data_IF_457724319254
#
_entry.id   IF_457724319254
#
_cell.length_a   1.000
_cell.length_b   1.000
_cell.length_c   1.000
_cell.angle_alpha   90.00
_cell.angle_beta   90.00
_cell.angle_gamma   90.00
#
_symmetry.space_group_name_H-M   'P 1'
#
loop_
_entity.id
_entity.type
_entity.pdbx_description
1 polymer ?
#
# COMPACT_ATOMS: atom_id res chain seq x y z
N UNK A 1 -10.15 -12.07 -32.24
CA UNK A 1 -9.01 -13.55 -31.27
C UNK A 1 -7.49 -13.11 -31.27
N UNK A 2 -7.14 -12.56 -32.22
CA UNK A 2 -5.87 -12.20 -31.88
C UNK A 2 -5.66 -10.90 -30.74
N UNK A 3 -6.24 -10.41 -30.50
CA UNK A 3 -6.29 -9.53 -29.48
C UNK A 3 -6.40 -10.12 -27.75
N UNK A 4 -7.38 -10.80 -28.24
CA UNK A 4 -7.81 -11.92 -26.53
C UNK A 4 -6.27 -12.79 -26.28
N UNK A 5 -5.55 -13.43 -27.41
CA UNK A 5 -4.48 -14.13 -27.23
C UNK A 5 -3.37 -13.82 -26.60
N UNK A 6 -3.16 -12.36 -27.19
CA UNK A 6 -1.89 -10.97 -26.84
C UNK A 6 -2.17 -11.29 -25.01
N UNK A 7 -3.68 -10.95 -24.97
CA UNK A 7 -3.82 -10.18 -23.77
C UNK A 7 -3.34 -11.66 -22.47
N UNK A 8 -3.73 -12.77 -22.98
CA UNK A 8 -3.50 -14.09 -21.75
C UNK A 8 -2.32 -14.22 -21.76
N UNK A 9 -1.33 -13.93 -23.06
CA UNK A 9 -0.01 -14.36 -22.98
C UNK A 9 0.76 -13.30 -21.89
N UNK A 10 0.30 -12.00 -22.15
CA UNK A 10 0.97 -10.95 -21.39
C UNK A 10 0.75 -11.53 -19.87
N UNK A 11 -0.90 -11.72 -19.65
CA UNK A 11 -0.61 -11.72 -18.29
C UNK A 11 -0.52 -12.98 -17.86
N UNK A 12 0.00 -14.34 -18.44
CA UNK A 12 1.11 -15.18 -18.15
C UNK A 12 2.44 -15.09 -17.57
N UNK A 13 2.87 -13.91 -18.68
CA UNK A 13 4.39 -13.23 -18.08
C UNK A 13 4.45 -12.76 -16.87
N UNK A 14 3.24 -11.83 -16.58
CA UNK A 14 3.23 -10.91 -15.53
C UNK A 14 3.02 -11.52 -14.33
N UNK A 15 2.44 -12.55 -14.33
CA UNK A 15 2.02 -13.55 -13.27
C UNK A 15 3.30 -14.04 -12.79
N UNK A 16 4.54 -15.07 -13.71
CA UNK A 16 5.47 -15.31 -13.51
C UNK A 16 6.78 -14.48 -12.48
N UNK A 17 6.56 -12.98 -13.37
CA UNK A 17 7.30 -11.98 -12.95
C UNK A 17 6.90 -11.26 -11.90
N UNK A 18 5.81 -11.66 -11.50
CA UNK A 18 5.04 -11.10 -10.15
C UNK A 18 5.04 -12.07 -8.89
N UNK A 19 5.64 -13.28 -9.07
CA UNK A 19 5.44 -14.54 -8.17
C UNK A 19 7.41 -14.14 -7.62
N UNK A 20 7.97 -14.00 -8.46
CA UNK A 20 9.43 -14.32 -8.95
C UNK A 20 9.90 -12.22 -7.88
N UNK A 21 8.80 -11.32 -7.56
CA UNK A 21 8.78 -9.91 -7.11
C UNK A 21 8.64 -10.13 -4.99
N UNK A 22 8.32 -11.41 -4.65
CA UNK A 22 7.89 -11.37 -3.28
C UNK A 22 6.56 -10.34 -2.94
N UNK A 23 5.73 -10.63 -4.17
CA UNK A 23 4.64 -9.86 -4.14
C UNK A 23 3.51 -10.84 -3.16
N UNK A 24 2.55 -10.37 -2.40
CA UNK A 24 1.30 -10.94 -2.03
C UNK A 24 0.82 -12.09 -3.06
N UNK A 25 1.19 -13.21 -2.97
CA UNK A 25 0.31 -13.98 -3.84
C UNK A 25 -1.26 -13.90 -4.30
N UNK A 26 -1.65 -13.95 -2.84
CA UNK A 26 -3.65 -13.55 -3.13
C UNK A 26 -3.48 -11.85 -3.83
N UNK A 27 -3.00 -10.97 -3.76
CA UNK A 27 -2.74 -9.74 -4.45
C UNK A 27 -3.16 -10.02 -6.33
N UNK A 28 -1.67 -11.05 -6.25
CA UNK A 28 -1.22 -11.40 -8.12
C UNK A 28 -2.69 -12.15 -8.44
N UNK A 29 -2.96 -13.51 -7.72
CA UNK A 29 -4.13 -13.89 -8.29
C UNK A 29 -5.65 -13.14 -8.62
N UNK A 30 -5.71 -12.24 -7.56
CA UNK A 30 -7.23 -11.23 -7.52
C UNK A 30 -6.97 -10.32 -8.44
N UNK A 31 -5.67 -9.80 -8.96
CA UNK A 31 -5.34 -9.23 -10.36
C UNK A 31 -5.71 -10.12 -11.28
N UNK A 32 -5.05 -11.16 -12.00
CA UNK A 32 -5.27 -11.61 -12.97
C UNK A 32 -6.83 -12.53 -13.11
N UNK A 33 -7.52 -12.55 -11.80
CA UNK A 33 -8.90 -12.83 -11.75
C UNK A 33 -9.74 -11.86 -12.21
N UNK A 34 -9.86 -10.71 -12.59
CA UNK A 34 -10.04 -9.16 -12.77
C UNK A 34 -10.10 -9.24 -13.76
N UNK A 35 -8.32 -9.49 -14.47
CA UNK A 35 -7.96 -9.23 -15.92
C UNK A 35 -8.94 -10.36 -16.90
N UNK A 36 -8.92 -11.44 -16.27
CA UNK A 36 -9.91 -12.46 -16.90
C UNK A 36 -11.39 -12.25 -17.23
N UNK A 37 -11.62 -12.27 -15.85
CA UNK A 37 -13.23 -11.72 -16.02
C UNK A 37 -13.14 -10.54 -17.21
N UNK A 38 -12.59 -8.87 -17.20
CA UNK A 38 -13.16 -8.30 -18.18
C UNK A 38 -12.74 -9.00 -19.73
N UNK A 39 -11.63 -9.85 -19.64
CA UNK A 39 -11.74 -10.49 -20.78
C UNK A 39 -12.86 -11.56 -21.58
N UNK A 40 -13.02 -12.03 -20.48
CA UNK A 40 -14.24 -13.04 -20.66
C UNK A 40 -15.46 -12.49 -20.97
N UNK A 41 -15.72 -11.29 -20.65
CA UNK A 41 -17.04 -9.81 -20.41
C UNK A 41 -16.77 -9.43 -21.98
N UNK A 42 -15.36 -9.58 -22.72
CA UNK A 42 -15.26 -8.94 -23.74
C UNK A 42 -14.87 -7.46 -23.78
N UNK A 43 -14.82 -6.80 -22.08
CA UNK A 43 -14.39 -5.31 -22.19
C UNK A 43 -13.00 -5.34 -21.96
N UNK A 44 -12.51 -5.56 -23.31
CA UNK A 44 -11.01 -5.47 -23.96
C UNK A 44 -10.30 -4.16 -23.41
N UNK A 45 -10.84 -2.93 -22.86
CA UNK A 45 -10.64 -1.91 -22.68
C UNK A 45 -10.42 -1.62 -20.87
N UNK A 46 -10.97 -2.19 -20.02
CA UNK A 46 -11.16 -2.13 -18.80
C UNK A 46 -9.85 -2.93 -18.78
N UNK A 47 -9.96 -4.47 -19.15
CA UNK A 47 -8.99 -5.91 -19.11
C UNK A 47 -7.57 -4.74 -19.41
N UNK A 48 -7.21 -4.16 -20.72
CA UNK A 48 -6.43 -3.49 -21.14
C UNK A 48 -5.96 -2.63 -20.08
N UNK A 49 -6.90 -1.59 -19.74
CA UNK A 49 -6.32 -0.69 -18.94
C UNK A 49 -5.92 -1.45 -17.20
N UNK A 50 -6.44 -2.33 -17.12
CA UNK A 50 -6.25 -3.35 -15.52
C UNK A 50 -4.32 -4.02 -16.05
N UNK A 51 -4.23 -4.48 -16.84
CA UNK A 51 -3.39 -5.29 -17.62
C UNK A 51 -2.33 -4.00 -17.44
N UNK A 52 -2.31 -3.12 -17.67
CA UNK A 52 -0.99 -1.87 -18.02
C UNK A 52 -1.02 -1.28 -16.85
N UNK A 53 -1.62 -1.31 -15.93
CA UNK A 53 -1.50 -0.99 -14.17
C UNK A 53 -0.86 -1.52 -13.36
N UNK A 54 -1.40 -3.29 -13.66
CA UNK A 54 -0.53 -4.29 -13.10
C UNK A 54 0.42 -4.48 -13.42
N UNK A 55 0.78 -4.16 -14.93
CA UNK A 55 2.37 -4.76 -15.53
C UNK A 55 3.34 -3.30 -15.07
N UNK A 56 3.01 -2.17 -14.54
CA UNK A 56 3.56 -1.00 -14.35
C UNK A 56 4.30 -1.14 -12.07
N UNK A 57 2.86 -1.70 -11.62
CA UNK A 57 2.99 -2.17 -10.46
C UNK A 57 3.94 -2.81 -10.06
N UNK A 58 4.38 -4.38 -11.24
CA UNK A 58 5.03 -5.42 -11.53
C UNK A 58 6.78 -5.14 -11.16
N UNK A 59 6.84 -4.18 -12.10
CA UNK A 59 7.98 -3.59 -12.74
C UNK A 59 8.18 -2.12 -11.76
N UNK A 60 7.71 -1.49 -11.17
CA UNK A 60 8.38 -1.14 -9.54
C UNK A 60 8.75 -1.72 -8.91
N UNK A 61 8.04 -2.95 -8.71
CA UNK A 61 8.15 -3.84 -7.30
C UNK A 61 9.46 -4.63 -7.32
N UNK A 62 9.50 -5.27 -8.83
CA UNK A 62 11.08 -5.63 -8.75
C UNK A 62 12.23 -4.91 -8.93
N UNK A 63 12.10 -3.31 -9.39
CA UNK A 63 12.90 -2.83 -9.24
C UNK A 63 13.39 -2.35 -7.85
N UNK A 64 12.56 -2.29 -7.34
CA UNK A 64 12.54 -1.99 -6.04
C UNK A 64 12.91 -3.06 -5.10
N UNK A 65 13.13 -4.07 -5.22
CA UNK A 65 13.48 -5.19 -4.53
C UNK A 65 14.94 -5.64 -4.86
N UNK A 66 15.78 -5.25 -5.50
CA UNK A 66 17.10 -4.65 -6.12
C UNK A 66 17.98 -3.83 -4.88
N UNK A 67 16.81 -3.24 -4.21
CA UNK A 67 17.46 -2.24 -3.27
C UNK A 67 16.93 -2.54 -1.93
N UNK A 68 17.66 -1.69 -0.90
CA UNK A 68 17.17 -1.80 0.82
C UNK A 68 16.24 -0.49 0.87
N UNK A 69 16.36 0.55 0.36
CA UNK A 69 15.63 1.85 0.46
C UNK A 69 14.91 2.44 -0.80
N UNK A 70 14.29 3.03 -0.63
CA UNK A 70 13.51 3.73 -1.72
C UNK A 70 13.54 5.10 -1.34
N UNK A 71 12.83 6.01 -2.33
CA UNK A 71 12.37 7.22 -1.80
C UNK A 71 10.64 6.94 -1.57
N UNK A 72 10.36 8.25 -0.75
CA UNK A 72 9.29 8.60 -0.59
C UNK A 72 8.32 8.94 -1.75
N UNK A 73 8.80 9.42 -2.94
CA UNK A 73 8.62 9.69 -3.76
C UNK A 73 8.04 8.24 -4.68
N UNK A 74 8.73 7.36 -4.86
CA UNK A 74 8.73 6.44 -5.69
C UNK A 74 7.61 5.04 -4.86
N UNK A 75 8.01 5.29 -3.48
CA UNK A 75 6.66 4.51 -2.34
C UNK A 75 5.59 5.26 -2.54
N UNK A 76 4.88 6.29 -2.73
CA UNK A 76 4.33 6.78 -2.65
C UNK A 76 3.25 6.60 -4.30
N UNK A 77 3.95 6.50 -5.43
CA UNK A 77 3.71 6.19 -6.56
C UNK A 77 3.52 4.45 -6.98
N UNK A 78 4.34 3.82 -5.74
CA UNK A 78 3.41 2.48 -5.78
C UNK A 78 2.58 2.14 -4.91
N UNK A 79 2.38 2.63 -4.22
CA UNK A 79 1.20 2.83 -3.62
C UNK A 79 0.08 3.41 -4.20
N UNK A 80 -0.23 4.09 -4.82
CA UNK A 80 -0.98 4.85 -5.82
C UNK A 80 -1.42 3.95 -6.98
N UNK A 81 -0.80 3.24 -7.36
CA UNK A 81 -0.92 2.12 -8.46
C UNK A 81 -0.85 0.91 -7.90
N UNK A 82 -1.28 0.27 -6.48
CA UNK A 82 -2.14 -0.88 -5.83
C UNK A 82 -3.30 0.05 -5.89
N UNK A 83 -3.61 0.92 -4.97
CA UNK A 83 -4.65 1.79 -5.04
C UNK A 83 -6.14 1.91 -6.31
N UNK A 84 -5.75 2.19 -7.21
CA UNK A 84 -6.16 2.50 -8.76
C UNK A 84 -6.61 0.79 -8.39
N UNK A 85 -5.69 -0.36 -8.81
CA UNK A 85 -5.94 -1.67 -9.09
C UNK A 85 -7.13 -2.06 -7.87
N UNK A 86 -7.06 -2.15 -6.71
CA UNK A 86 -8.19 -2.52 -5.60
C UNK A 86 -9.16 -1.37 -6.18
N UNK A 87 -9.41 -0.61 -6.42
CA UNK A 87 -10.07 0.64 -6.69
C UNK A 87 -10.96 0.14 -8.03
N UNK A 88 -10.59 -0.34 -8.79
CA UNK A 88 -11.00 -0.92 -10.00
C UNK A 88 -11.40 -2.44 -9.77
N UNK A 89 -11.23 -2.97 -8.83
CA UNK A 89 -11.74 -4.29 -8.22
C UNK A 89 -12.82 -4.00 -7.50
N UNK A 90 -12.96 -3.72 -6.49
CA UNK A 90 -14.02 -3.01 -5.37
C UNK A 90 -14.91 -1.67 -6.18
N UNK A 91 -14.42 -1.04 -6.87
CA UNK A 91 -15.53 0.25 -7.21
C UNK A 91 -16.11 0.93 -6.11
N UNK A 92 -17.10 0.88 -6.35
CA UNK A 92 -17.56 1.50 -4.88
C UNK A 92 -17.93 1.16 -3.34
N UNK A 93 -16.75 0.64 -3.11
CA UNK A 93 -16.86 0.02 -1.57
C UNK A 93 -15.55 1.10 -1.04
N UNK A 94 -14.89 1.61 -1.85
CA UNK A 94 -13.87 2.48 -1.08
C UNK A 94 -13.28 4.01 -2.09
N UNK A 95 -13.20 4.84 -1.15
CA UNK A 95 -12.23 5.96 -1.67
C UNK A 95 -10.86 5.96 -1.38
N UNK A 96 -10.64 6.67 -1.52
CA UNK A 96 -9.53 7.06 -1.14
C UNK A 96 -8.54 8.59 -1.60
N UNK A 97 -7.64 9.16 -1.05
CA UNK A 97 -6.83 10.26 -1.28
C UNK A 97 -5.69 10.60 -0.88
N UNK A 98 -4.30 10.55 -2.00
CA UNK A 98 -3.12 10.79 -1.43
C UNK A 98 -3.13 12.73 -1.40
N UNK A 99 -2.42 13.27 0.16
CA UNK A 99 -1.84 14.81 0.01
C UNK A 99 -0.71 14.80 0.54
N UNK A 100 -0.28 15.41 -0.14
CA UNK A 100 1.31 15.59 0.32
C UNK A 100 1.47 17.64 0.48
N UNK A 101 2.16 17.56 1.89
CA UNK A 101 2.41 19.03 2.02
C UNK A 101 3.17 19.55 1.27
N UNK A 102 2.95 20.89 0.55
CA UNK A 102 3.99 21.33 -0.44
C UNK A 102 5.42 21.68 0.22
N UNK A 103 5.69 22.00 1.69
CA UNK A 103 6.90 21.81 2.32
C UNK A 103 7.89 20.90 1.99
N UNK A 104 7.19 19.48 1.35
CA UNK A 104 8.03 18.33 1.94
C UNK A 104 8.42 17.51 0.74
N UNK A 105 10.13 18.01 0.42
CA UNK A 105 11.11 17.49 -0.92
C UNK A 105 10.86 15.58 -0.28
N UNK A 106 9.87 15.08 -0.95
CA UNK A 106 9.62 13.68 -0.44
C UNK A 106 10.76 12.67 -1.44
N UNK A 107 11.88 13.25 -1.81
CA UNK A 107 12.96 12.85 -2.47
C UNK A 107 14.03 12.78 -1.80
N UNK A 108 14.28 13.26 -0.41
CA UNK A 108 15.27 13.16 0.55
C UNK A 108 14.94 12.63 1.69
N UNK A 109 13.80 11.76 1.33
CA UNK A 109 13.15 10.82 2.42
C UNK A 109 13.33 9.93 1.66
N UNK A 110 14.25 8.31 2.61
CA UNK A 110 14.34 7.63 2.25
C UNK A 110 13.60 6.29 3.51
N UNK A 111 12.75 5.08 2.58
CA UNK A 111 12.73 4.06 3.73
C UNK A 111 12.94 2.74 3.00
N UNK A 112 12.45 1.68 3.78
CA UNK A 112 12.47 0.22 3.09
C UNK A 112 11.29 0.39 2.03
N UNK A 113 11.60 -0.40 1.02
CA UNK A 113 10.87 -0.59 -0.02
C UNK A 113 9.10 -1.32 0.16
N UNK A 114 8.34 -0.90 -0.03
CA UNK A 114 7.11 -1.63 0.28
C UNK A 114 6.64 -1.58 1.70
N UNK A 115 7.10 -0.40 2.49
CA UNK A 115 7.01 -0.14 4.12
C UNK A 115 5.63 0.55 4.24
N UNK A 116 5.01 1.04 3.25
CA UNK A 116 3.30 1.67 3.68
C UNK A 116 2.30 0.58 2.97
N UNK A 117 2.65 -0.22 2.03
CA UNK A 117 1.40 -1.24 1.10
C UNK A 117 0.81 -1.94 2.19
N UNK A 118 1.75 -2.39 3.44
CA UNK A 118 0.77 -3.81 4.08
C UNK A 118 -0.48 -2.83 5.31
N UNK A 119 0.35 -1.74 5.62
CA UNK A 119 -0.65 -0.86 6.47
C UNK A 119 -1.98 0.12 5.48
N UNK A 120 -2.29 0.11 4.41
CA UNK A 120 -2.83 0.27 3.52
C UNK A 120 -3.73 -0.90 3.17
N UNK A 121 -3.09 -2.03 2.59
CA UNK A 121 -3.72 -3.13 2.49
C UNK A 121 -4.54 -3.59 3.86
N UNK A 122 -3.95 -3.56 5.26
CA UNK A 122 -4.95 -3.71 6.10
C UNK A 122 -6.34 -2.78 6.07
N UNK A 123 -5.99 -1.54 6.48
CA UNK A 123 -7.30 -0.12 6.07
C UNK A 123 -8.54 -0.89 5.00
N UNK A 124 -8.34 -1.33 3.90
CA UNK A 124 -8.92 -1.50 3.21
C UNK A 124 -9.37 -3.11 3.68
N UNK A 125 -8.71 -4.30 3.72
CA UNK A 125 -9.24 -5.64 3.44
C UNK A 125 -9.88 -5.87 4.88
N UNK A 126 -9.24 -5.11 6.04
CA UNK A 126 -9.80 -5.51 7.31
C UNK A 126 -10.85 -4.18 7.80
N UNK A 127 -10.37 -3.05 7.08
CA UNK A 127 -11.12 -1.58 8.22
C UNK A 127 -12.72 -2.00 7.08
N UNK A 128 -12.34 -1.60 5.89
CA UNK A 128 -13.44 -1.23 4.78
C UNK A 128 -14.51 -2.57 3.94
N UNK A 129 -13.75 -2.91 3.73
CA UNK A 129 -14.55 -3.81 3.12
C UNK A 129 -15.80 -5.09 3.91
N UNK A 130 -15.15 -5.36 5.36
CA UNK A 130 -16.39 -5.60 5.85
C UNK A 130 -17.66 -5.18 6.26
N UNK A 131 -17.47 -3.75 6.05
CA UNK A 131 -18.72 -2.57 6.08
C UNK A 131 -19.32 -2.93 5.06
N UNK A 132 -20.84 -2.73 5.26
CA UNK A 132 -22.14 -2.52 4.43
C UNK A 132 -21.79 -1.17 3.50
N UNK A 133 -21.86 0.16 3.89
CA UNK A 133 -21.48 1.30 3.62
C UNK A 133 -20.01 1.48 2.92
N UNK A 134 -19.70 2.64 2.09
CA UNK A 134 -18.79 2.55 1.45
C UNK A 134 -17.76 3.61 2.09
N UNK A 135 -16.39 3.11 2.55
CA UNK A 135 -15.69 3.60 3.55
C UNK A 135 -14.52 4.95 2.46
N UNK A 136 -13.50 5.66 3.53
CA UNK A 136 -12.36 6.16 2.58
C UNK A 136 -10.90 5.61 3.52
N UNK A 137 -9.73 5.80 2.55
CA UNK A 137 -8.61 5.99 3.19
C UNK A 137 -7.99 7.13 2.64
N UNK A 138 -7.42 7.43 3.94
CA UNK A 138 -6.18 8.88 3.84
C UNK A 138 -5.32 8.87 4.50
N UNK A 139 -4.39 8.96 2.88
CA UNK A 139 -3.05 8.93 3.29
C UNK A 139 -2.71 10.68 3.25
N UNK A 140 -1.47 10.55 4.23
CA UNK A 140 -0.95 12.16 4.40
C UNK A 140 0.26 12.29 4.51
N UNK A 141 0.83 13.07 4.09
CA UNK A 141 2.25 13.64 4.14
C UNK A 141 2.27 14.94 4.67
N UNK A 142 2.90 15.29 6.10
CA UNK A 142 3.16 16.63 6.70
C UNK A 142 4.31 16.01 7.18
N UNK A 143 4.98 17.92 7.50
CA UNK A 143 6.36 17.78 8.39
C UNK A 143 5.97 17.22 9.62
N UNK A 144 6.91 16.68 9.88
CA UNK A 144 6.89 16.27 11.40
C UNK A 144 6.83 17.12 12.56
N UNK A 145 7.03 16.44 14.17
CA UNK A 145 7.25 17.33 14.85
C UNK A 145 8.31 18.23 15.01
N UNK A 146 9.52 17.72 14.40
CA UNK A 146 10.72 18.04 14.45
C UNK A 146 11.08 18.83 12.58
N UNK A 147 12.07 19.50 12.46
CA UNK A 147 12.43 20.17 11.32
C UNK A 147 12.97 19.23 10.48
N UNK A 148 13.66 17.66 11.03
CA UNK A 148 14.50 16.81 10.28
C UNK A 148 13.39 15.40 10.21
N UNK A 149 11.91 15.70 10.28
CA UNK A 149 11.27 14.40 10.05
C UNK A 149 9.84 14.92 9.18
N UNK A 150 9.78 13.64 8.65
CA UNK A 150 8.33 13.64 7.90
C UNK A 150 7.52 12.84 8.62
N UNK A 151 6.12 13.05 8.95
CA UNK A 151 4.86 12.13 9.11
C UNK A 151 4.23 12.29 7.96
N UNK A 152 4.22 10.20 7.98
CA UNK A 152 3.10 9.90 7.30
C UNK A 152 1.83 9.31 7.43
N UNK A 153 0.81 9.74 7.61
CA UNK A 153 -0.04 9.14 8.09
C UNK A 153 -1.39 8.20 7.18
N UNK A 154 -1.67 7.23 7.65
CA UNK A 154 -2.17 6.03 6.93
C UNK A 154 -3.94 5.85 7.89
N UNK A 155 -4.96 6.25 7.57
CA UNK A 155 -6.47 6.48 8.25
C UNK A 155 -7.19 6.10 7.10
N UNK A 156 -8.11 5.14 7.91
CA UNK A 156 -9.68 4.57 7.18
C UNK A 156 -10.76 5.07 8.15
N UNK A 157 -11.61 5.16 7.48
CA UNK A 157 -13.01 4.95 8.60
C UNK A 157 -13.74 3.82 8.33
N UNK A 158 -12.51 2.77 8.56
CA UNK A 158 -13.62 1.51 8.70
C UNK A 158 -14.16 1.04 10.37
N UNK A 159 -14.50 -0.38 10.53
CA UNK A 159 -15.10 -0.97 11.62
C UNK A 159 -13.83 -0.80 12.76
N UNK A 160 -12.56 -0.15 12.54
CA UNK A 160 -11.66 -0.37 13.46
C UNK A 160 -10.77 -1.66 13.98
N UNK A 161 -9.63 -1.89 14.40
CA UNK A 161 -8.60 -2.43 14.87
C UNK A 161 -9.28 -3.64 15.77
N UNK A 162 -9.86 -3.49 16.88
CA UNK A 162 -10.43 -4.29 17.64
C UNK A 162 -11.81 -5.33 17.23
N UNK A 163 -12.38 -4.60 16.33
CA UNK A 163 -13.82 -5.61 15.65
C UNK A 163 -12.96 -6.65 14.53
N UNK A 164 -12.05 -5.82 14.14
CA UNK A 164 -11.15 -6.15 12.85
C UNK A 164 -10.44 -7.80 13.38
N UNK A 165 -9.98 -7.66 14.25
CA UNK A 165 -9.00 -8.57 15.05
C UNK A 165 -10.28 -9.70 16.14
N UNK A 166 -11.33 -9.47 16.33
CA UNK A 166 -12.76 -10.80 16.53
C UNK A 166 -13.03 -11.04 15.25
N UNK A 167 -12.95 -10.86 14.02
CA UNK A 167 -13.15 -10.97 12.78
C UNK A 167 -12.71 -12.26 12.27
N UNK A 168 -11.14 -12.17 12.83
CA UNK A 168 -9.90 -13.11 12.42
C UNK A 168 -9.93 -15.09 12.53
N UNK A 169 -11.35 -15.25 12.86
CA UNK A 169 -11.97 -16.77 12.81
C UNK A 169 -11.12 -17.28 11.74
N UNK A 170 -11.03 -16.83 10.79
CA UNK A 170 -10.66 -17.22 8.60
C UNK A 170 -9.37 -17.28 8.80
N UNK A 171 -8.65 -18.17 7.96
CA UNK A 171 -7.20 -18.46 7.96
C UNK A 171 -6.43 -16.99 6.99
N UNK A 172 -7.88 -16.40 5.93
CA UNK A 172 -7.01 -15.58 4.91
C UNK A 172 -6.27 -14.48 6.53
N UNK A 173 -7.24 -13.81 7.16
CA UNK A 173 -6.34 -12.74 8.17
C UNK A 173 -5.10 -12.59 8.66
N UNK A 174 -4.42 -14.43 8.46
CA UNK A 174 -3.00 -14.43 9.00
C UNK A 174 -2.02 -13.99 8.13
N UNK A 175 -2.11 -13.28 6.46
CA UNK A 175 -1.01 -13.40 5.95
C UNK A 175 -0.68 -11.67 6.35
N UNK A 176 -1.51 -10.35 6.65
CA UNK A 176 -1.89 -9.45 6.64
C UNK A 176 -1.13 -9.13 7.87
N UNK A 177 -1.31 -9.53 8.83
CA UNK A 177 -1.08 -9.09 10.52
C UNK A 177 0.32 -9.64 10.28
N UNK A 178 1.27 -10.93 9.49
CA UNK A 178 2.32 -10.87 9.38
C UNK A 178 2.65 -10.12 8.56
N UNK A 179 2.19 -9.67 7.59
CA UNK A 179 2.59 -8.38 6.73
C UNK A 179 3.32 -7.11 7.48
N UNK A 180 2.65 -6.63 8.55
CA UNK A 180 2.65 -5.62 9.59
C UNK A 180 3.86 -6.22 10.44
N UNK A 181 4.13 -7.08 11.09
CA UNK A 181 5.09 -7.94 11.80
C UNK A 181 6.19 -7.34 10.79
N UNK A 182 6.38 -8.14 9.91
CA UNK A 182 7.40 -8.08 8.96
C UNK A 182 7.66 -6.70 8.35
N UNK A 183 6.98 -5.94 8.75
CA UNK A 183 7.41 -4.43 8.35
C UNK A 183 8.12 -3.65 9.68
N UNK A 184 7.32 -4.20 10.71
CA UNK A 184 7.65 -3.68 12.01
C UNK A 184 9.15 -4.36 12.21
N UNK A 185 9.21 -5.36 12.17
CA UNK A 185 10.90 -5.82 12.70
C UNK A 185 11.74 -5.60 11.06
N UNK A 186 11.57 -5.33 10.23
CA UNK A 186 12.57 -4.92 9.32
C UNK A 186 13.13 -3.57 9.72
N UNK A 187 11.85 -2.43 10.17
CA UNK A 187 11.95 -0.84 10.46
C UNK A 187 13.02 -1.23 11.88
N UNK A 188 12.73 -1.87 12.66
CA UNK A 188 13.71 -2.61 13.77
C UNK A 188 15.38 -2.97 13.69
N UNK A 189 15.22 -3.38 12.47
CA UNK A 189 16.48 -3.81 12.25
C UNK A 189 17.29 -2.95 11.68
N UNK A 190 16.59 -1.85 10.52
CA UNK A 190 17.27 -0.82 10.17
C UNK A 190 17.84 -0.05 11.35
N UNK A 191 17.01 0.24 12.37
CA UNK A 191 17.09 1.07 13.20
C UNK A 191 18.33 0.81 14.31
N UNK A 192 18.43 -0.55 14.20
CA UNK A 192 19.25 -1.01 15.53
C UNK A 192 20.90 -0.93 14.72
N UNK A 193 20.69 -1.01 13.16
CA UNK A 193 21.88 -1.01 12.61
C UNK A 193 22.42 0.37 12.02
N UNK A 194 21.42 1.72 13.04
CA UNK A 194 21.68 2.90 12.55
C UNK A 194 21.38 3.51 10.81
N UNK A 195 21.00 3.00 10.12
CA UNK A 195 20.78 3.04 8.97
C UNK A 195 19.45 3.76 8.44
N UNK A 196 18.08 3.58 9.45
CA UNK A 196 17.36 4.71 9.34
C UNK A 196 17.07 5.12 10.63
N UNK A 197 16.42 6.06 11.23
CA UNK A 197 15.57 6.54 12.26
C UNK A 197 13.96 6.19 12.25
N UNK A 198 13.19 5.32 11.69
CA UNK A 198 11.81 5.27 11.35
C UNK A 198 11.12 4.26 12.57
N UNK A 199 10.18 5.66 13.08
CA UNK A 199 8.93 5.42 14.00
C UNK A 199 7.64 5.26 13.61
N UNK A 200 7.08 3.52 14.10
CA UNK A 200 5.74 3.71 13.65
C UNK A 200 4.97 3.32 14.73
N UNK A 201 4.06 4.43 14.96
CA UNK A 201 2.87 4.82 15.83
C UNK A 201 1.29 3.87 15.47
N UNK A 202 1.31 3.03 15.39
CA UNK A 202 -0.30 2.19 15.36
C UNK A 202 -0.07 1.08 14.91
N UNK A 203 -1.26 0.16 14.02
CA UNK A 203 -1.95 0.65 13.88
C UNK A 203 -3.06 0.94 15.44
N UNK A 204 -3.39 2.47 15.44
CA UNK A 204 -4.45 2.63 16.50
C UNK A 204 -5.81 2.89 16.29
N UNK A 205 -7.13 2.22 17.00
CA UNK A 205 -8.27 3.04 16.47
C UNK A 205 -8.37 4.28 17.25
N UNK A 206 -9.11 4.80 16.41
CA UNK A 206 -9.75 6.46 16.59
C UNK A 206 -10.87 6.71 16.64
N UNK A 207 -11.14 7.44 17.80
CA UNK A 207 -12.44 7.73 18.04
C UNK A 207 -13.01 9.08 17.88
N UNK A 208 -14.15 9.42 17.77
CA UNK A 208 -14.75 11.16 17.49
C UNK A 208 -14.71 11.44 19.35
N UNK A 209 -13.56 12.28 19.28
CA UNK A 209 -13.66 12.95 20.17
C UNK A 209 -14.96 13.78 21.09
N UNK A 210 -16.54 13.62 20.33
CA UNK A 210 -17.27 14.32 21.08
C UNK A 210 -18.19 13.19 21.46
N UNK A 211 -18.16 12.08 20.38
CA UNK A 211 -19.29 11.36 20.68
C UNK A 211 -18.66 9.79 21.37
N UNK A 212 -17.09 9.48 21.31
CA UNK A 212 -16.47 8.26 21.70
C UNK A 212 -17.08 7.38 20.63
N UNK A 213 -17.21 7.52 19.63
CA UNK A 213 -17.65 6.13 18.13
C UNK A 213 -16.36 6.20 17.76
N UNK A 214 -16.20 4.86 17.45
CA UNK A 214 -15.16 4.35 16.23
C UNK A 214 -15.52 4.88 15.11
N UNK A 215 -14.36 5.53 14.70
CA UNK A 215 -14.03 6.54 13.43
C UNK A 215 -13.36 5.39 12.43
N UNK A 216 -12.73 4.47 13.08
CA UNK A 216 -11.63 3.56 11.80
C UNK A 216 -10.17 3.49 12.76
N UNK A 217 -9.22 3.06 12.07
CA UNK A 217 -7.82 3.26 12.13
C UNK A 217 -7.22 4.47 11.62
N UNK A 218 -5.95 4.41 12.55
CA UNK A 218 -5.49 5.20 11.93
C UNK A 218 -3.48 4.42 12.19
N UNK A 219 -2.57 4.73 11.23
CA UNK A 219 -1.24 4.61 11.80
C UNK A 219 -0.49 5.89 11.07
N UNK A 220 0.46 6.06 11.89
CA UNK A 220 1.59 6.88 12.07
C UNK A 220 2.97 6.42 11.29
N UNK A 221 3.72 6.60 10.65
CA UNK A 221 4.90 6.35 10.49
C UNK A 221 5.75 8.39 10.00
N UNK A 222 6.59 8.20 11.38
CA UNK A 222 7.81 8.85 10.90
C UNK A 222 8.87 8.73 10.39
N UNK A 223 9.54 9.50 9.51
CA UNK A 223 10.43 8.96 8.58
C UNK A 223 11.41 10.05 8.73
N UNK A 224 12.98 9.61 9.30
CA UNK A 224 14.03 11.40 8.90
C UNK A 224 13.82 11.84 7.68
N UNK A 225 14.24 12.94 7.44
CA UNK A 225 14.53 13.68 6.27
C UNK A 225 16.39 13.17 6.34
N UNK A 226 16.77 13.03 5.23
CA UNK A 226 18.21 12.60 4.90
C UNK A 226 18.75 14.40 4.35
N UNK A 227 20.16 14.45 5.14
CA UNK A 227 20.62 15.59 4.59
C UNK A 227 21.16 14.97 3.47
N UNK A 228 21.23 16.44 2.04
CA UNK A 228 21.37 15.98 1.24
C UNK A 228 22.78 15.39 1.03
N UNK A 229 22.75 14.63 0.47
CA UNK A 229 23.60 13.75 -0.23
C UNK A 229 25.50 15.00 -0.59
N UNK A 230 25.98 15.07 0.15
CA UNK A 230 27.33 16.43 -0.29
C UNK A 230 27.98 15.15 -1.29
N UNK A 231 27.59 16.01 -2.97
CA UNK A 231 28.47 15.14 -3.73
C UNK A 231 30.13 15.12 -3.39
N UNK A 232 30.83 14.08 -3.91
CA UNK A 232 32.37 14.11 -3.51
C UNK A 232 32.81 15.02 -4.52
N UNK A 233 33.23 16.07 -4.25
CA UNK A 233 34.29 17.56 -4.59
C UNK A 233 35.02 16.74 -6.25
#
# INVERSE_FOLDING_TARGET
HTRQLMLRSRMLQLEQQALNANMNRHFVFNALNSIQYHINKQDSTTASRYLTSFAKLIRKNLDASQYDTTTLTEELERLELYLVLEHMRFKDKFRYTITVDPSVDMNQIRLPAMMLQPYVENSIWHGILPMSAQGHVAISVEPGKSADRVLVRIVDDGIGVDQSMRSKSEPEGDHISRGIEITKGRADVLRRLEVTDIRIEGPHQWHDPVTGRIMGTRVGVELPVQPPVKKPV
#
